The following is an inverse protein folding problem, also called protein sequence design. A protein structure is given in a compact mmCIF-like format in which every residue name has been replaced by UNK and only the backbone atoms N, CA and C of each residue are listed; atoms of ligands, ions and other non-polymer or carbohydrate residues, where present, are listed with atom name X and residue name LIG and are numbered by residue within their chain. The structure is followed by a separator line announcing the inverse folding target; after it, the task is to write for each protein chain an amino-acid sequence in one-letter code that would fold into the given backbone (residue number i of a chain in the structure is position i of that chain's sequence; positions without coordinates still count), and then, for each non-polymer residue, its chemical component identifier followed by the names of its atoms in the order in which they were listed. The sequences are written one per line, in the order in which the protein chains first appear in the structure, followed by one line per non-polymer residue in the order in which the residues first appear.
data_IF_047338763064
#
_entry.id   IF_047338763064
#
_cell.length_a   1.000
_cell.length_b   1.000
_cell.length_c   1.000
_cell.angle_alpha   90.00
_cell.angle_beta   90.00
_cell.angle_gamma   90.00
#
_symmetry.space_group_name_H-M   'P 1'
#
loop_
_entity.id
_entity.type
_entity.pdbx_description
1 polymer ?
#
# COMPACT_ATOMS: atom_id res chain seq x y z
N UNK A 1 32.37 -3.29 -44.63
CA UNK A 1 31.31 -3.18 -43.95
C UNK A 1 31.80 -3.49 -42.43
N UNK A 2 32.45 -2.67 -41.77
CA UNK A 2 33.12 -3.22 -40.43
C UNK A 2 32.46 -3.22 -39.16
N UNK A 3 31.79 -4.14 -38.12
CA UNK A 3 31.20 -4.21 -37.46
C UNK A 3 32.51 -4.28 -36.26
N UNK A 4 32.98 -3.43 -35.80
CA UNK A 4 33.87 -4.00 -34.03
C UNK A 4 32.86 -4.25 -33.15
N UNK A 5 32.60 -5.89 -33.04
CA UNK A 5 32.15 -6.06 -32.09
C UNK A 5 33.38 -5.83 -31.11
N UNK A 6 33.20 -5.15 -29.66
CA UNK A 6 33.87 -5.40 -28.89
C UNK A 6 33.57 -6.75 -27.45
N UNK A 7 33.58 -7.44 -28.15
CA UNK A 7 33.47 -8.49 -27.30
C UNK A 7 34.09 -8.25 -25.96
N UNK A 8 33.24 -8.23 -24.97
CA UNK A 8 33.81 -8.23 -23.66
C UNK A 8 33.44 -9.47 -23.07
N UNK A 9 35.47 -10.52 -22.94
CA UNK A 9 35.00 -11.22 -22.55
C UNK A 9 35.11 -11.02 -20.95
N UNK A 10 34.25 -11.77 -20.39
CA UNK A 10 33.66 -11.75 -19.23
C UNK A 10 34.55 -13.25 -18.36
N UNK A 11 35.48 -12.66 -18.23
CA UNK A 11 36.54 -13.67 -17.12
C UNK A 11 35.49 -14.82 -16.46
N UNK A 12 35.17 -15.73 -17.17
CA UNK A 12 34.14 -16.96 -16.22
C UNK A 12 32.71 -16.09 -15.17
N UNK A 13 32.62 -17.17 -14.85
CA UNK A 13 31.74 -17.34 -13.40
C UNK A 13 31.86 -15.97 -12.59
N UNK A 14 33.19 -16.08 -12.22
CA UNK A 14 33.78 -14.86 -11.56
C UNK A 14 32.99 -13.15 -11.69
N UNK A 15 32.74 -12.92 -13.30
CA UNK A 15 32.15 -11.90 -13.33
C UNK A 15 30.80 -11.71 -13.44
N UNK A 16 30.42 -12.59 -13.31
CA UNK A 16 28.59 -12.74 -13.08
C UNK A 16 28.46 -12.94 -11.67
N UNK A 17 29.02 -13.46 -10.67
CA UNK A 17 29.22 -13.58 -9.09
C UNK A 17 29.44 -11.75 -8.46
N UNK A 18 30.35 -11.34 -9.54
CA UNK A 18 30.69 -9.69 -9.38
C UNK A 18 29.46 -8.81 -9.41
N UNK A 19 29.03 -9.34 -10.71
CA UNK A 19 27.95 -8.38 -11.36
C UNK A 19 26.67 -8.79 -10.19
N UNK A 20 26.19 -9.90 -9.75
CA UNK A 20 25.54 -10.29 -8.67
C UNK A 20 25.51 -9.21 -7.51
N UNK A 21 26.76 -9.77 -7.03
CA UNK A 21 27.06 -9.08 -5.69
C UNK A 21 26.89 -7.65 -5.74
N UNK A 22 27.50 -6.66 -7.00
CA UNK A 22 27.13 -5.27 -7.15
C UNK A 22 25.75 -5.17 -6.75
N UNK A 23 24.98 -5.59 -8.03
CA UNK A 23 23.50 -5.44 -7.80
C UNK A 23 22.75 -5.73 -6.54
N UNK A 24 23.33 -6.55 -5.71
CA UNK A 24 22.80 -6.90 -4.52
C UNK A 24 22.86 -5.55 -3.81
N UNK A 25 23.94 -5.40 -3.68
CA UNK A 25 24.57 -4.12 -2.82
C UNK A 25 24.00 -2.81 -3.24
N UNK A 26 23.61 -2.63 -4.68
CA UNK A 26 23.01 -1.92 -4.73
C UNK A 26 21.43 -1.59 -4.56
N UNK A 27 20.77 -2.65 -4.41
CA UNK A 27 19.39 -3.17 -4.15
C UNK A 27 19.21 -2.44 -2.33
N UNK A 28 20.07 -3.83 -1.67
CA UNK A 28 20.50 -3.31 -0.43
C UNK A 28 20.66 -2.09 -0.04
N UNK A 29 21.57 -1.18 -0.62
CA UNK A 29 21.74 0.37 -0.33
C UNK A 29 20.27 1.12 -0.55
N UNK A 30 19.27 0.93 -1.37
CA UNK A 30 18.41 1.22 -1.85
C UNK A 30 17.02 0.87 -1.06
N UNK A 31 17.01 -0.12 -0.48
CA UNK A 31 16.04 -0.32 0.45
C UNK A 31 16.65 0.35 2.18
N UNK A 32 18.52 0.18 2.29
CA UNK A 32 18.33 0.91 3.52
C UNK A 32 18.90 2.50 3.81
N UNK A 33 18.99 3.33 2.91
CA UNK A 33 18.77 4.44 2.43
C UNK A 33 17.57 5.18 2.94
N UNK A 34 16.44 4.66 2.13
CA UNK A 34 15.12 5.60 2.77
C UNK A 34 14.51 5.02 3.95
N UNK A 35 15.55 3.92 4.98
CA UNK A 35 15.16 3.60 6.39
C UNK A 35 15.84 4.50 7.33
N UNK A 36 17.14 4.60 6.80
CA UNK A 36 17.77 6.07 7.18
C UNK A 36 17.40 7.26 7.35
N UNK A 37 16.72 7.92 6.06
CA UNK A 37 15.97 8.75 5.65
C UNK A 37 15.01 9.23 6.74
N UNK A 38 13.88 7.96 6.96
CA UNK A 38 12.92 8.24 7.94
C UNK A 38 13.44 7.98 8.90
N UNK A 39 14.26 7.01 9.68
CA UNK A 39 15.43 7.55 10.79
C UNK A 39 15.11 8.82 11.44
N UNK A 40 16.39 9.51 10.93
CA UNK A 40 17.45 10.95 10.74
C UNK A 40 15.73 11.86 10.49
N UNK A 41 14.71 11.51 9.61
CA UNK A 41 13.61 12.28 9.74
C UNK A 41 12.57 12.56 11.16
N UNK A 42 12.36 11.57 11.58
CA UNK A 42 11.42 11.12 12.58
C UNK A 42 12.76 11.96 13.92
N UNK A 43 13.59 10.82 14.04
CA UNK A 43 14.37 12.05 15.10
C UNK A 43 14.73 13.71 15.30
N UNK A 44 14.32 13.96 14.23
CA UNK A 44 14.93 15.77 13.87
C UNK A 44 13.37 15.96 13.98
N UNK A 45 12.88 15.39 13.83
CA UNK A 45 11.35 16.44 13.61
C UNK A 45 10.47 15.90 14.80
N UNK A 46 10.10 14.77 14.80
CA UNK A 46 9.07 13.95 15.81
C UNK A 46 10.21 14.36 17.62
N UNK A 47 11.58 13.68 17.44
CA UNK A 47 12.30 13.53 18.63
C UNK A 47 12.18 14.90 19.60
N UNK A 48 12.99 15.86 18.39
CA UNK A 48 13.64 17.52 18.70
C UNK A 48 12.20 18.22 18.71
N UNK A 49 11.25 18.16 17.75
CA UNK A 49 10.11 19.38 17.85
C UNK A 49 8.78 19.20 18.53
N UNK A 50 8.50 17.78 18.74
CA UNK A 50 7.71 16.87 19.34
C UNK A 50 7.54 16.36 20.54
N UNK A 51 8.98 16.38 21.00
CA UNK A 51 9.20 15.76 22.15
C UNK A 51 8.71 14.12 22.33
N UNK A 52 8.91 13.76 20.99
CA UNK A 52 8.42 12.33 21.01
C UNK A 52 9.48 11.26 21.21
N UNK A 53 9.28 9.93 21.12
CA UNK A 53 10.30 8.53 21.20
C UNK A 53 11.36 8.63 20.22
N UNK A 54 12.36 8.52 20.27
CA UNK A 54 13.66 8.51 19.50
C UNK A 54 13.63 6.88 18.72
N UNK A 55 13.70 7.39 17.61
CA UNK A 55 13.59 5.56 17.02
C UNK A 55 14.96 5.01 16.52
N UNK A 56 15.08 3.55 16.51
CA UNK A 56 16.40 3.26 16.20
C UNK A 56 16.06 2.38 15.05
N UNK A 57 16.63 1.69 14.42
CA UNK A 57 16.64 1.34 12.78
C UNK A 57 15.62 0.33 12.54
N UNK A 58 15.33 -0.48 13.26
CA UNK A 58 14.74 -1.82 13.11
C UNK A 58 13.18 -1.14 13.12
N UNK A 59 12.74 0.14 13.58
CA UNK A 59 11.90 1.05 14.22
C UNK A 59 11.08 1.46 12.97
N UNK A 60 12.34 2.15 12.41
CA UNK A 60 12.63 2.88 10.96
C UNK A 60 11.92 1.93 10.18
N UNK A 61 12.42 0.70 9.55
CA UNK A 61 12.18 -0.01 8.77
C UNK A 61 10.84 -1.03 8.83
N UNK A 62 10.51 -0.74 10.01
CA UNK A 62 8.77 -1.12 10.31
C UNK A 62 7.84 0.41 9.79
N UNK A 63 8.64 1.34 10.54
CA UNK A 63 7.90 2.45 9.61
C UNK A 63 8.02 2.66 8.47
N UNK A 64 8.68 2.40 7.94
CA UNK A 64 9.23 2.81 6.08
C UNK A 64 8.57 1.44 5.55
N UNK A 65 8.02 -0.15 6.58
CA UNK A 65 7.32 -0.83 6.03
C UNK A 65 6.19 -0.70 5.58
N UNK A 66 5.67 -0.04 6.59
CA UNK A 66 4.06 0.84 6.48
C UNK A 66 3.84 1.56 5.56
N UNK A 67 4.85 2.48 5.18
CA UNK A 67 4.61 3.21 4.34
C UNK A 67 4.20 2.94 3.37
N UNK A 68 5.47 1.95 2.59
CA UNK A 68 5.24 1.49 1.50
C UNK A 68 3.69 0.19 1.31
N UNK A 69 3.57 -0.29 2.36
CA UNK A 69 2.02 -0.78 2.81
C UNK A 69 0.94 0.05 2.25
N UNK A 70 0.80 1.65 2.94
CA UNK A 70 0.08 2.60 2.95
C UNK A 70 -0.16 2.71 1.27
N UNK A 71 1.07 3.47 0.59
CA UNK A 71 1.12 3.37 -0.40
C UNK A 71 0.31 2.79 -1.54
N UNK A 72 0.54 1.59 -1.33
CA UNK A 72 0.64 0.41 -2.02
C UNK A 72 -0.89 0.21 -2.25
N UNK A 73 -1.85 0.18 -0.78
CA UNK A 73 -2.77 0.14 -0.70
C UNK A 73 -3.67 1.66 -1.48
N UNK A 74 -2.69 2.34 -1.45
CA UNK A 74 -3.63 3.71 -2.24
C UNK A 74 -2.89 3.63 -3.37
N UNK A 75 -2.38 3.04 -4.55
CA UNK A 75 -1.63 2.81 -5.89
C UNK A 75 -2.61 1.87 -5.94
N UNK A 76 -2.94 0.69 -5.26
CA UNK A 76 -3.91 -0.35 -5.79
C UNK A 76 -5.51 0.08 -5.62
N UNK A 77 -5.65 1.15 -4.86
CA UNK A 77 -7.12 1.41 -4.62
C UNK A 77 -7.33 2.49 -5.63
N UNK A 78 -6.50 3.19 -6.13
CA UNK A 78 -6.38 4.28 -7.13
C UNK A 78 -7.02 3.81 -8.86
N UNK A 79 -7.02 2.07 -8.65
CA UNK A 79 -7.60 1.49 -9.71
C UNK A 79 -8.94 0.97 -9.76
N UNK A 80 -9.51 1.11 -8.54
CA UNK A 80 -10.81 1.34 -8.25
C UNK A 80 -11.21 1.95 -7.06
N UNK A 81 -11.12 2.94 -6.46
CA UNK A 81 -12.26 4.00 -5.81
C UNK A 81 -12.50 4.77 -6.87
N UNK A 82 -13.54 4.19 -7.47
CA UNK A 82 -14.72 4.92 -7.12
C UNK A 82 -14.83 5.15 -6.08
N UNK A 83 -14.60 6.40 -4.85
CA UNK A 83 -15.09 6.48 -3.77
C UNK A 83 -16.75 6.67 -4.51
N UNK A 84 -17.36 5.79 -4.39
CA UNK A 84 -18.72 5.71 -4.22
C UNK A 84 -18.91 6.23 -2.71
N UNK A 85 -18.61 7.66 -2.45
CA UNK A 85 -19.31 8.71 -1.44
C UNK A 85 -20.86 7.62 -1.53
N UNK A 86 -21.02 6.82 -0.91
CA UNK A 86 -22.70 6.91 -0.38
C UNK A 86 -22.70 8.16 0.14
N UNK A 87 -22.81 9.16 -0.76
CA UNK A 87 -23.97 10.18 -0.32
C UNK A 87 -24.83 9.73 -1.26
N UNK A 88 -26.08 9.09 -0.16
CA UNK A 88 -27.07 9.37 -0.16
C UNK A 88 -27.96 9.36 -1.88
N UNK A 89 -27.43 8.15 -2.97
CA UNK A 89 -28.13 8.23 -3.98
C UNK A 89 -28.91 6.26 -4.26
N UNK A 90 -28.13 5.57 -3.22
CA UNK A 90 -29.02 4.26 -3.10
C UNK A 90 -29.96 4.36 -1.86
N UNK A 91 -30.82 4.39 -2.06
CA UNK A 91 -31.93 4.18 -1.35
C UNK A 91 -33.73 4.91 -1.41
N UNK A 92 -34.10 5.44 -2.50
CA UNK A 92 -35.66 5.34 -2.79
C UNK A 92 -36.72 4.19 -3.44
N UNK A 93 -35.56 3.52 -4.44
CA UNK A 93 -36.36 2.31 -4.73
C UNK A 93 -36.49 1.03 -4.03
N UNK A 94 -34.82 1.19 -3.63
CA UNK A 94 -35.10 -0.89 -2.68
C UNK A 94 -35.98 0.04 -1.03
N UNK A 95 -35.71 1.32 -0.52
CA UNK A 95 -36.84 1.29 0.62
C UNK A 95 -38.58 1.24 0.37
N UNK A 96 -38.85 1.65 -0.98
CA UNK A 96 -40.09 1.55 -1.05
C UNK A 96 -40.29 0.06 -1.35
N UNK A 97 -39.26 -0.95 -2.02
CA UNK A 97 -39.61 -2.36 -2.19
C UNK A 97 -39.00 -2.83 -1.23
N UNK A 98 -38.63 -2.68 -0.17
CA UNK A 98 -38.90 -2.74 1.21
C UNK A 98 -39.83 -2.69 2.38
N UNK A 99 -40.27 -1.41 2.07
CA UNK A 99 -41.74 -0.77 3.04
C UNK A 99 -42.98 -1.53 2.24
N UNK A 100 -43.10 -2.26 0.71
CA UNK A 100 -43.67 -3.02 0.30
C UNK A 100 -43.80 -3.81 0.76
N UNK A 101 -42.84 -4.88 0.79
CA UNK A 101 -42.72 -6.24 1.55
C UNK A 101 -43.25 -5.96 3.07
N UNK A 102 -43.11 -4.90 3.55
CA UNK A 102 -43.41 -5.32 5.01
C UNK A 102 -44.51 -4.98 5.59
N UNK A 103 -45.20 -4.22 4.43
CA UNK A 103 -46.99 -3.73 4.67
C UNK A 103 -47.94 -5.07 3.87
N UNK A 104 -47.26 -6.12 3.10
CA UNK A 104 -47.80 -7.22 2.74
C UNK A 104 -47.58 -8.48 3.75
N UNK A 105 -46.55 -8.04 4.68
CA UNK A 105 -46.27 -9.50 5.81
C UNK A 105 -47.11 -8.36 7.08
N UNK A 106 -47.36 -7.23 7.25
CA UNK A 106 -47.83 -6.67 8.31
C UNK A 106 -49.87 -6.87 8.36
N UNK A 107 -49.78 -7.28 6.87
CA UNK A 107 -51.75 -8.17 6.89
C UNK A 107 -52.03 -9.53 7.06
N UNK A 108 -50.76 -10.12 6.80
CA UNK A 108 -50.74 -11.71 7.01
C UNK A 108 -50.33 -11.88 8.45
N UNK A 109 -49.94 -10.90 9.26
CA UNK A 109 -49.73 -11.29 10.49
C UNK A 109 -51.06 -11.01 11.57
N UNK A 110 -51.62 -10.41 10.67
CA UNK A 110 -52.87 -9.38 11.44
C UNK A 110 -54.45 -10.27 11.87
N UNK A 111 -54.41 -11.46 10.36
CA UNK A 111 -55.80 -11.82 10.15
C UNK A 111 -55.18 -13.54 11.31
N UNK A 112 -54.17 -13.67 11.86
CA UNK A 112 -53.89 -14.77 12.95
C UNK A 112 -54.53 -14.47 14.50
N UNK A 113 -55.23 -13.80 14.35
CA UNK A 113 -55.44 -13.47 16.02
C UNK A 113 -56.82 -12.90 15.81
N UNK A 114 -58.03 -13.97 15.64
CA UNK A 114 -59.08 -13.57 16.18
C UNK A 114 -59.82 -15.34 16.39
#
# INVERSE_FOLDING_TARGET
MNKNFKVFQIHGLSGLLLLGFISTCLFCGFILFPVWAVMAGWNEIIANRLQGPIINYFQASLLWTIVILFVYLTFRNSISIKIHTSNEEMKDDEIKELMQEMDEVKETTSEDKF
#
